data_IF_039500651823
#
_entry.id   IF_039500651823
#
_cell.length_a   1.000
_cell.length_b   1.000
_cell.length_c   1.000
_cell.angle_alpha   90.00
_cell.angle_beta   90.00
_cell.angle_gamma   90.00
#
_symmetry.space_group_name_H-M   'P 1'
#
loop_
_entity.id
_entity.type
_entity.pdbx_description
1 polymer ?
#
# COMPACT_ATOMS: atom_id res chain seq x y z
N UNK A 1 -3.83 -16.38 7.94
CA UNK A 1 -3.83 -15.37 9.25
C UNK A 1 -2.29 -14.93 9.23
N UNK A 2 -2.13 -14.10 8.70
CA UNK A 2 -0.43 -13.34 9.34
C UNK A 2 -0.68 -13.71 11.37
N UNK A 3 -0.02 -13.91 11.48
CA UNK A 3 0.10 -13.94 13.12
C UNK A 3 1.23 -12.77 13.44
N UNK A 4 1.34 -12.28 14.52
CA UNK A 4 2.01 -11.00 14.98
C UNK A 4 3.67 -11.76 15.80
N UNK A 5 3.72 -12.86 15.55
CA UNK A 5 4.57 -13.84 15.66
C UNK A 5 6.13 -13.10 15.59
N UNK A 6 6.05 -12.18 14.49
CA UNK A 6 7.16 -11.87 13.81
C UNK A 6 7.40 -10.38 14.55
N UNK A 7 6.74 -9.52 14.96
CA UNK A 7 6.67 -8.40 16.17
C UNK A 7 7.67 -8.90 17.33
N UNK A 8 7.03 -9.95 17.97
CA UNK A 8 7.50 -11.04 19.05
C UNK A 8 9.00 -10.83 18.95
N UNK A 9 9.02 -11.58 17.89
CA UNK A 9 10.63 -12.29 17.40
C UNK A 9 11.50 -11.05 16.99
N UNK A 10 11.26 -9.96 16.50
CA UNK A 10 11.99 -8.52 16.20
C UNK A 10 12.24 -8.07 17.25
N UNK A 11 11.11 -8.00 18.33
CA UNK A 11 11.63 -7.61 20.06
C UNK A 11 12.27 -7.70 20.40
N UNK A 12 12.74 -9.13 20.52
CA UNK A 12 13.45 -10.04 21.17
C UNK A 12 14.84 -9.81 20.70
N UNK A 13 15.04 -9.84 19.61
CA UNK A 13 16.71 -9.68 18.74
C UNK A 13 16.91 -8.29 19.20
N UNK A 14 15.91 -7.62 19.70
CA UNK A 14 17.05 -5.88 19.67
C UNK A 14 17.66 -5.40 21.00
N UNK A 15 18.97 -4.65 20.66
CA UNK A 15 19.80 -5.05 21.58
C UNK A 15 19.21 -3.85 22.96
N UNK A 16 19.63 -4.37 23.96
CA UNK A 16 19.15 -3.63 25.35
C UNK A 16 19.42 -2.37 24.95
N UNK A 17 18.10 -0.93 25.63
CA UNK A 17 17.81 -0.24 25.09
C UNK A 17 17.19 0.82 24.11
N UNK A 18 17.30 -0.45 22.89
CA UNK A 18 17.19 0.10 21.77
C UNK A 18 15.62 -0.37 21.60
N UNK A 19 14.79 0.47 20.56
CA UNK A 19 13.45 0.56 20.45
C UNK A 19 13.04 0.27 19.04
N UNK A 20 12.19 -0.04 18.50
CA UNK A 20 11.57 -0.23 17.47
C UNK A 20 10.54 -0.03 16.59
N UNK A 21 10.06 0.86 15.73
CA UNK A 21 9.53 1.91 15.27
C UNK A 21 9.16 1.29 14.13
N UNK A 22 7.54 1.14 14.05
CA UNK A 22 6.91 -0.13 12.75
C UNK A 22 6.20 1.02 11.91
N UNK A 23 6.92 0.83 10.64
CA UNK A 23 6.31 1.95 9.34
C UNK A 23 5.54 1.00 8.62
N UNK A 24 4.24 1.63 8.29
CA UNK A 24 2.76 0.85 7.74
C UNK A 24 3.02 1.78 6.25
N UNK A 25 3.42 1.57 4.87
CA UNK A 25 3.04 1.51 4.03
C UNK A 25 2.15 0.88 3.50
N UNK A 26 0.86 1.79 2.71
CA UNK A 26 -0.22 0.93 2.09
C UNK A 26 -0.80 2.36 1.29
N UNK A 27 -1.11 1.56 0.15
CA UNK A 27 -1.76 2.12 -0.84
C UNK A 27 -3.63 1.80 -1.19
N UNK A 28 -4.40 2.26 -1.51
CA UNK A 28 -5.86 2.19 -2.03
C UNK A 28 -6.16 2.67 -3.09
N UNK A 29 -7.28 2.68 -3.92
CA UNK A 29 -7.81 3.25 -4.38
C UNK A 29 -8.45 4.51 -3.79
N UNK A 30 -7.44 5.55 -4.10
CA UNK A 30 -8.92 7.01 -3.66
C UNK A 30 -9.26 7.86 -5.15
N UNK A 31 -9.80 8.36 -4.86
CA UNK A 31 -10.69 8.95 -5.88
C UNK A 31 -10.32 10.88 -5.45
N UNK A 32 -9.95 11.07 -6.62
CA UNK A 32 -9.14 12.41 -6.09
C UNK A 32 -10.23 13.85 -6.76
N UNK A 33 -10.97 13.78 -5.62
CA UNK A 33 -12.06 14.97 -5.97
C UNK A 33 -11.80 16.36 -6.76
N UNK A 34 -10.91 16.21 -6.58
CA UNK A 34 -10.20 17.82 -6.80
C UNK A 34 -9.80 18.34 -8.18
N UNK A 35 -9.61 17.28 -8.61
CA UNK A 35 -8.30 17.14 -10.23
C UNK A 35 -9.56 15.99 -11.20
N UNK A 36 -11.03 16.08 -11.20
CA UNK A 36 -11.66 16.04 -12.23
C UNK A 36 -11.77 14.17 -11.76
N UNK A 37 -12.54 13.74 -11.36
CA UNK A 37 -12.77 12.52 -10.74
C UNK A 37 -11.95 11.32 -11.72
N UNK A 38 -10.80 11.12 -11.02
CA UNK A 38 -9.47 10.38 -11.44
C UNK A 38 -9.56 9.79 -10.37
N UNK A 39 -9.90 8.17 -10.43
CA UNK A 39 -9.19 7.45 -9.14
C UNK A 39 -7.57 6.91 -9.44
N UNK A 40 -6.95 7.50 -8.31
CA UNK A 40 -5.58 7.26 -8.47
C UNK A 40 -4.68 5.94 -6.79
N UNK A 41 -4.21 5.59 -7.31
CA UNK A 41 -3.08 4.84 -6.16
C UNK A 41 -2.20 5.96 -5.47
N UNK A 42 -2.61 6.47 -3.99
CA UNK A 42 -1.54 7.38 -3.40
C UNK A 42 -1.40 6.25 -2.51
N UNK A 43 0.46 6.26 -1.95
CA UNK A 43 0.98 5.50 -1.08
C UNK A 43 0.92 6.88 0.53
N UNK A 44 0.78 6.12 0.87
CA UNK A 44 0.57 6.77 2.33
C UNK A 44 1.37 5.92 3.04
N UNK A 45 1.94 6.42 4.20
CA UNK A 45 3.05 6.23 5.37
C UNK A 45 2.25 6.41 6.91
N UNK A 46 2.22 5.24 7.59
CA UNK A 46 1.81 5.77 8.93
C UNK A 46 2.98 5.26 9.96
N UNK A 47 3.03 5.20 11.31
CA UNK A 47 3.25 4.45 12.25
C UNK A 47 2.11 3.75 12.60
N UNK A 48 2.88 2.28 12.56
CA UNK A 48 2.48 1.29 13.12
C UNK A 48 1.80 1.04 14.68
N UNK A 49 2.60 1.04 15.25
CA UNK A 49 2.81 1.00 16.57
C UNK A 49 1.64 2.16 17.68
N UNK A 50 0.59 2.92 17.05
CA UNK A 50 -0.12 3.72 16.92
C UNK A 50 -1.52 2.66 17.05
N UNK A 51 -2.71 3.02 18.44
CA UNK A 51 -4.10 3.11 18.01
C UNK A 51 -4.50 3.08 16.81
N UNK A 52 -5.44 1.95 16.14
CA UNK A 52 -6.00 2.34 14.83
C UNK A 52 -7.25 3.36 15.27
N UNK A 53 -7.60 3.69 16.12
CA UNK A 53 -8.79 4.87 15.97
C UNK A 53 -7.89 6.02 15.42
N UNK A 54 -6.49 6.33 16.18
CA UNK A 54 -5.40 7.32 15.57
C UNK A 54 -4.94 7.00 14.18
N UNK A 55 -4.72 5.96 13.43
CA UNK A 55 -4.15 5.29 12.38
C UNK A 55 -4.86 5.57 11.50
N UNK A 56 -6.21 5.57 11.36
CA UNK A 56 -7.61 5.81 10.24
C UNK A 56 -7.65 7.33 10.40
N UNK A 57 -7.21 8.52 11.10
CA UNK A 57 -7.01 9.62 10.95
C UNK A 57 -6.30 10.51 9.52
N UNK A 58 -6.86 11.22 9.03
CA UNK A 58 -6.03 11.42 7.71
C UNK A 58 -4.90 12.65 7.94
N UNK A 59 -4.83 13.16 9.19
CA UNK A 59 -3.38 13.58 10.18
C UNK A 59 -2.68 12.97 10.67
N UNK A 60 -2.89 11.18 10.61
CA UNK A 60 -2.20 10.48 11.39
C UNK A 60 -1.46 9.87 9.74
N UNK A 61 -1.90 10.00 8.71
CA UNK A 61 -1.08 9.26 7.35
C UNK A 61 -0.12 10.95 6.80
N UNK A 62 0.68 10.51 6.20
CA UNK A 62 1.64 11.54 5.10
C UNK A 62 1.20 10.89 3.72
N UNK A 63 1.13 11.49 2.69
CA UNK A 63 1.14 11.24 1.15
C UNK A 63 3.12 11.43 0.78
N UNK A 64 3.00 9.84 0.49
CA UNK A 64 4.39 9.73 0.19
C UNK A 64 4.58 9.96 -1.02
N UNK A 65 3.63 9.27 -2.05
CA UNK A 65 3.92 9.50 -3.44
C UNK A 65 2.29 8.87 -4.25
N UNK A 66 2.42 8.99 -5.49
CA UNK A 66 1.05 9.00 -6.70
C UNK A 66 1.56 7.08 -7.16
N UNK A 67 1.55 6.15 -7.08
CA UNK A 67 1.82 5.10 -8.08
C UNK A 67 1.20 5.55 -9.55
N UNK A 68 1.83 5.61 -10.33
CA UNK A 68 1.93 5.60 -11.36
C UNK A 68 0.62 4.47 -12.52
N UNK A 69 -0.41 5.48 -12.13
CA UNK A 69 -1.58 4.62 -13.08
C UNK A 69 -1.30 4.59 -14.58
N UNK A 70 -0.53 3.34 -14.62
CA UNK A 70 -0.81 3.42 -16.99
C UNK A 70 -2.12 3.27 -16.86
N UNK A 71 -2.16 4.87 -17.47
CA UNK A 71 -3.24 5.20 -18.20
C UNK A 71 -3.76 4.25 -19.29
N UNK A 72 -4.98 3.53 -18.91
CA UNK A 72 -5.41 1.95 -20.32
C UNK A 72 -5.61 3.03 -21.72
N UNK A 73 -4.30 2.80 -22.37
CA UNK A 73 -4.63 2.93 -23.73
C UNK A 73 -5.39 2.07 -24.25
N UNK A 74 -6.97 1.92 -24.63
CA UNK A 74 -7.77 1.45 -24.95
C UNK A 74 -7.16 -0.46 -25.59
N UNK A 75 -6.23 0.47 -26.67
CA UNK A 75 -5.35 -0.63 -27.47
C UNK A 75 -5.16 -1.50 -27.28
N UNK A 76 -4.24 -1.41 -25.91
CA UNK A 76 -3.60 -2.16 -25.03
C UNK A 76 -3.81 -3.38 -24.30
N UNK A 77 -5.01 -3.17 -24.12
CA UNK A 77 -5.74 -3.97 -23.30
C UNK A 77 -6.44 -4.96 -24.13
N UNK A 78 -6.69 -4.81 -25.71
CA UNK A 78 -7.38 -5.97 -26.59
C UNK A 78 -6.04 -6.79 -26.99
N UNK A 79 -5.07 -6.51 -26.97
CA UNK A 79 -4.24 -7.27 -27.47
C UNK A 79 -3.73 -9.08 -26.91
N UNK A 80 -3.79 -9.82 -27.97
CA UNK A 80 -3.66 -11.14 -27.45
C UNK A 80 -2.39 -11.38 -26.18
N UNK A 81 -1.20 -10.56 -26.33
CA UNK A 81 0.00 -10.75 -25.18
C UNK A 81 -0.31 -9.79 -24.27
N UNK A 82 -1.52 -8.86 -24.08
CA UNK A 82 -1.49 -8.60 -22.53
C UNK A 82 -3.06 -9.42 -21.86
N UNK A 83 -3.40 -9.83 -22.75
CA UNK A 83 -4.36 -10.99 -22.31
C UNK A 83 -4.13 -12.75 -21.62
N UNK A 84 -2.92 -12.69 -22.22
CA UNK A 84 -1.82 -13.94 -21.80
C UNK A 84 -1.31 -13.71 -20.68
N UNK A 85 -0.74 -12.46 -20.74
CA UNK A 85 -0.25 -12.00 -19.98
C UNK A 85 -0.50 -11.88 -17.88
N UNK A 86 -1.50 -11.65 -18.16
CA UNK A 86 -2.86 -11.48 -16.92
C UNK A 86 -3.14 -12.62 -16.51
N UNK A 87 -3.49 -13.97 -17.33
CA UNK A 87 -3.71 -15.00 -17.53
C UNK A 87 -2.44 -15.70 -16.49
N UNK A 88 -1.56 -15.34 -17.08
CA UNK A 88 -0.35 -16.64 -16.28
C UNK A 88 0.08 -15.91 -14.78
N UNK A 89 -0.41 -14.14 -15.09
CA UNK A 89 0.19 -13.89 -13.43
C UNK A 89 -0.79 -14.01 -12.74
N UNK A 90 -2.56 -13.67 -12.56
CA UNK A 90 -3.13 -14.38 -11.76
C UNK A 90 -3.86 -15.53 -11.59
N UNK A 91 -4.02 -16.41 -12.34
CA UNK A 91 -4.64 -17.33 -12.81
C UNK A 91 -4.09 -18.25 -13.05
N UNK A 92 -3.07 -19.12 -11.78
CA UNK A 92 -2.67 -20.13 -11.70
C UNK A 92 -3.39 -21.27 -11.32
#
# INVERSE_FOLDING_TARGET
MFNCDWWKQANNYVLYGSKILPIIFYSDATTLDHFGKSSRHPIFITIGNILTNFCNKPKSKALVDLIPILEKSKQKKETKEFREAIRITFHK
#
